data_IF_981201513336
#
_entry.id   IF_981201513336
#
_cell.length_a   1.000
_cell.length_b   1.000
_cell.length_c   1.000
_cell.angle_alpha   90.00
_cell.angle_beta   90.00
_cell.angle_gamma   90.00
#
_symmetry.space_group_name_H-M   'P 1'
#
loop_
_entity.id
_entity.type
_entity.pdbx_description
1 polymer ?
#
# COMPACT_ATOMS: atom_id res chain seq x y z
N UNK A 1 -84.31 126.40 -1.83
CA UNK A 1 -84.39 125.67 -3.25
C UNK A 1 -83.49 125.15 -3.79
N UNK A 2 -82.42 124.40 -4.21
CA UNK A 2 -81.23 124.11 -4.68
C UNK A 2 -81.87 123.73 -6.27
N UNK A 3 -81.18 125.36 -7.36
CA UNK A 3 -81.64 125.03 -8.77
C UNK A 3 -80.02 123.77 -9.24
N UNK A 4 -81.03 123.68 -10.81
CA UNK A 4 -80.70 122.59 -11.32
C UNK A 4 -78.89 122.86 -11.59
N UNK A 5 -78.90 124.23 -12.00
CA UNK A 5 -77.63 124.48 -12.33
C UNK A 5 -76.14 124.22 -11.55
N UNK A 6 -76.51 123.44 -9.97
CA UNK A 6 -76.08 123.78 -8.93
C UNK A 6 -75.62 122.55 -8.63
N UNK A 7 -76.94 121.66 -8.59
CA UNK A 7 -76.52 119.86 -9.19
C UNK A 7 -76.04 119.78 -10.04
N UNK A 8 -75.90 120.05 -11.74
CA UNK A 8 -75.03 120.02 -12.55
C UNK A 8 -73.84 120.02 -12.07
N UNK A 9 -73.34 121.29 -11.78
CA UNK A 9 -72.27 121.60 -11.41
C UNK A 9 -71.77 120.08 -10.05
N UNK A 10 -72.26 119.61 -9.09
CA UNK A 10 -71.67 118.47 -8.98
C UNK A 10 -71.35 117.64 -9.13
N UNK A 11 -72.47 117.09 -10.32
CA UNK A 11 -72.63 116.03 -11.02
C UNK A 11 -71.05 115.74 -11.58
N UNK A 12 -70.78 116.54 -12.21
CA UNK A 12 -69.89 116.60 -13.28
C UNK A 12 -68.42 116.88 -12.76
N UNK A 13 -68.43 117.69 -11.34
CA UNK A 13 -67.31 117.73 -10.57
C UNK A 13 -67.22 116.02 -9.95
N UNK A 14 -68.33 115.37 -9.46
CA UNK A 14 -68.04 114.16 -8.99
C UNK A 14 -67.26 113.06 -10.03
N UNK A 15 -67.71 113.06 -10.84
CA UNK A 15 -67.27 112.66 -12.53
C UNK A 15 -65.56 112.96 -12.70
N UNK A 16 -65.71 114.16 -12.74
CA UNK A 16 -63.76 114.66 -13.40
C UNK A 16 -63.70 113.88 -11.65
N UNK A 17 -63.80 113.93 -10.34
CA UNK A 17 -62.58 113.66 -9.47
C UNK A 17 -62.58 112.02 -9.50
N UNK A 18 -63.39 111.06 -10.24
CA UNK A 18 -62.98 109.96 -10.64
C UNK A 18 -62.33 109.54 -11.59
N UNK A 19 -62.57 110.02 -12.87
CA UNK A 19 -61.77 110.17 -14.26
C UNK A 19 -60.15 111.08 -13.82
N UNK A 20 -59.64 111.47 -12.79
CA UNK A 20 -58.67 112.25 -12.84
C UNK A 20 -57.82 111.15 -11.84
N UNK A 21 -58.27 110.10 -11.26
CA UNK A 21 -57.56 109.26 -10.92
C UNK A 21 -56.79 108.26 -12.09
N UNK A 22 -57.22 108.74 -12.78
CA UNK A 22 -56.72 108.18 -14.55
C UNK A 22 -55.88 108.25 -14.47
N UNK A 23 -55.09 109.99 -14.78
CA UNK A 23 -53.76 110.46 -14.81
C UNK A 23 -52.51 110.24 -14.07
N UNK A 24 -51.73 109.73 -14.72
CA UNK A 24 -50.33 108.90 -13.69
C UNK A 24 -49.33 110.09 -13.92
N UNK A 25 -49.39 111.29 -13.06
CA UNK A 25 -47.77 112.50 -13.40
C UNK A 25 -46.69 111.41 -13.91
N UNK A 26 -46.68 110.31 -13.29
CA UNK A 26 -45.16 109.75 -13.32
C UNK A 26 -45.10 109.11 -15.07
N UNK A 27 -46.18 109.47 -15.74
CA UNK A 27 -45.91 108.50 -17.09
C UNK A 27 -45.43 109.53 -18.14
N UNK A 28 -45.62 111.04 -17.30
CA UNK A 28 -45.17 112.19 -18.88
C UNK A 28 -43.80 113.17 -17.57
N UNK A 29 -43.25 112.54 -17.47
CA UNK A 29 -41.73 113.00 -16.74
C UNK A 29 -41.01 114.71 -17.68
N UNK A 30 -40.70 115.31 -17.17
CA UNK A 30 -40.06 116.06 -18.02
C UNK A 30 -40.95 117.31 -19.17
N UNK A 31 -42.10 116.69 -19.41
CA UNK A 31 -43.02 117.90 -19.94
C UNK A 31 -43.45 118.65 -19.60
N UNK A 32 -43.44 120.00 -19.85
CA UNK A 32 -43.95 120.98 -19.76
C UNK A 32 -45.32 121.40 -20.48
N UNK A 33 -46.70 122.02 -20.34
CA UNK A 33 -47.89 122.34 -20.75
C UNK A 33 -48.21 123.84 -20.41
N UNK A 34 -49.01 124.33 -21.20
CA UNK A 34 -49.63 125.66 -21.27
C UNK A 34 -48.73 126.63 -21.76
N UNK A 35 -49.16 127.67 -21.81
CA UNK A 35 -48.64 129.41 -22.97
C UNK A 35 -47.41 129.47 -22.57
N UNK A 36 -46.84 129.65 -21.56
CA UNK A 36 -45.80 129.63 -20.96
C UNK A 36 -44.84 128.75 -20.63
N UNK A 37 -45.38 127.22 -20.85
CA UNK A 37 -44.74 125.85 -20.19
C UNK A 37 -44.79 125.94 -18.66
N UNK A 38 -45.91 126.66 -18.22
CA UNK A 38 -45.90 126.95 -16.64
C UNK A 38 -46.28 125.46 -15.64
N UNK A 39 -46.91 124.46 -16.26
CA UNK A 39 -47.24 123.09 -15.86
C UNK A 39 -46.67 121.82 -16.29
N UNK A 40 -46.42 121.05 -15.47
CA UNK A 40 -45.93 119.58 -15.38
C UNK A 40 -47.32 119.04 -14.93
N UNK A 41 -47.49 117.83 -15.36
CA UNK A 41 -48.46 117.21 -15.36
C UNK A 41 -49.19 116.72 -14.09
N UNK A 42 -47.85 116.71 -13.38
CA UNK A 42 -48.19 116.96 -11.84
C UNK A 42 -49.29 117.93 -11.01
N UNK A 43 -48.51 119.31 -11.79
CA UNK A 43 -49.22 120.59 -11.48
C UNK A 43 -50.77 121.16 -11.26
N UNK A 44 -50.84 119.71 -13.39
CA UNK A 44 -52.19 119.97 -13.80
C UNK A 44 -53.29 119.45 -13.09
N UNK A 45 -52.64 118.09 -12.45
CA UNK A 45 -53.16 117.24 -12.25
C UNK A 45 -54.20 117.90 -10.23
N UNK A 46 -52.96 118.54 -9.92
CA UNK A 46 -53.19 119.79 -8.43
C UNK A 46 -54.24 120.46 -8.90
N UNK A 47 -53.75 121.35 -9.89
CA UNK A 47 -54.54 122.21 -10.36
C UNK A 47 -56.12 121.62 -10.33
N UNK A 48 -56.34 120.87 -11.26
CA UNK A 48 -57.62 120.29 -11.36
C UNK A 48 -58.17 120.19 -9.85
N UNK A 49 -57.36 119.19 -9.01
CA UNK A 49 -58.28 118.85 -7.69
C UNK A 49 -58.17 120.33 -7.01
N UNK A 50 -57.61 121.09 -6.82
CA UNK A 50 -57.93 122.47 -6.49
C UNK A 50 -58.88 123.13 -6.86
N UNK A 51 -59.39 123.39 -8.24
CA UNK A 51 -60.77 123.52 -8.78
C UNK A 51 -61.81 122.38 -8.33
N UNK A 52 -61.71 121.38 -8.44
CA UNK A 52 -63.02 120.76 -7.36
C UNK A 52 -63.03 120.90 -6.40
N UNK A 53 -61.94 121.34 -5.53
CA UNK A 53 -62.12 121.55 -3.90
C UNK A 53 -62.88 122.65 -4.35
N UNK A 54 -62.58 124.17 -4.74
CA UNK A 54 -63.16 125.30 -4.83
C UNK A 54 -64.50 125.20 -5.09
N UNK A 55 -65.55 124.21 -6.28
CA UNK A 55 -66.43 123.97 -6.30
C UNK A 55 -67.21 123.36 -5.78
N UNK A 56 -66.31 122.55 -4.42
CA UNK A 56 -67.49 121.00 -3.54
C UNK A 56 -67.91 123.07 -2.69
N UNK A 57 -66.71 124.02 -1.95
CA UNK A 57 -67.32 125.09 -1.28
C UNK A 57 -68.21 125.59 -1.75
N UNK A 58 -67.84 126.29 -3.38
CA UNK A 58 -69.16 127.03 -4.21
C UNK A 58 -70.53 126.08 -3.49
N UNK A 59 -70.59 125.03 -4.26
CA UNK A 59 -71.38 123.76 -4.13
C UNK A 59 -72.36 123.86 -2.98
N UNK A 60 -71.89 123.71 -2.07
CA UNK A 60 -71.67 123.44 -0.31
C UNK A 60 -72.70 124.09 0.16
N UNK A 61 -73.05 124.90 -0.05
CA UNK A 61 -74.18 125.76 0.27
C UNK A 61 -74.87 126.56 -0.78
N UNK A 62 -76.05 126.17 -1.49
CA UNK A 62 -76.71 126.54 -2.51
C UNK A 62 -77.12 128.05 -2.18
N UNK A 63 -77.60 128.55 -1.19
CA UNK A 63 -77.86 129.80 -1.29
C UNK A 63 -77.01 131.09 -1.51
N UNK A 64 -75.58 130.58 -0.55
CA UNK A 64 -74.39 131.36 -0.87
C UNK A 64 -73.90 131.53 -2.33
N UNK A 65 -74.03 130.06 -3.24
CA UNK A 65 -73.45 130.19 -4.39
C UNK A 65 -74.43 131.43 -5.28
N UNK A 66 -75.52 130.80 -5.08
CA UNK A 66 -76.85 131.76 -5.83
C UNK A 66 -76.48 133.15 -5.63
N UNK A 67 -75.97 134.05 -4.62
CA UNK A 67 -75.56 134.68 -4.24
C UNK A 67 -74.45 135.91 -4.90
N UNK A 68 -73.54 134.91 -5.10
CA UNK A 68 -72.19 135.37 -5.91
C UNK A 68 -72.03 134.97 -6.75
N UNK A 69 -72.89 134.29 -7.24
CA UNK A 69 -72.85 133.43 -9.12
C UNK A 69 -73.98 133.88 -9.79
N UNK A 70 -74.36 134.56 -10.97
CA UNK A 70 -75.31 134.23 -12.10
C UNK A 70 -75.90 133.60 -12.57
N UNK A 71 -76.52 132.86 -12.95
CA UNK A 71 -77.10 131.82 -13.65
C UNK A 71 -76.44 131.45 -14.95
N UNK A 72 -75.81 132.64 -15.66
CA UNK A 72 -74.33 132.18 -17.01
C UNK A 72 -73.29 132.26 -16.42
N UNK A 73 -73.00 132.75 -15.42
CA UNK A 73 -71.43 131.99 -14.86
C UNK A 73 -71.93 130.69 -13.97
N UNK A 74 -72.88 129.83 -14.14
CA UNK A 74 -72.60 128.63 -13.49
C UNK A 74 -73.28 127.63 -14.60
N UNK A 75 -73.72 127.93 -15.45
CA UNK A 75 -74.03 127.67 -17.28
C UNK A 75 -72.22 127.57 -17.62
N UNK A 76 -71.99 128.79 -18.15
CA UNK A 76 -70.10 128.88 -18.42
C UNK A 76 -69.28 127.81 -17.36
N UNK A 77 -69.46 127.80 -16.05
CA UNK A 77 -68.41 127.00 -15.08
C UNK A 77 -68.84 125.46 -15.44
N UNK A 78 -69.90 125.34 -15.81
CA UNK A 78 -70.54 123.86 -16.04
C UNK A 78 -69.92 123.53 -17.64
N UNK A 79 -69.80 124.38 -18.63
CA UNK A 79 -69.53 123.65 -19.40
C UNK A 79 -67.82 123.38 -19.90
N UNK A 80 -67.03 124.73 -19.01
CA UNK A 80 -65.68 124.54 -18.72
C UNK A 80 -65.21 123.20 -18.11
N UNK A 81 -66.07 122.70 -17.19
CA UNK A 81 -66.23 121.38 -16.42
C UNK A 81 -66.02 120.10 -16.93
N UNK A 82 -66.91 120.34 -18.14
CA UNK A 82 -67.73 119.19 -19.24
C UNK A 82 -66.07 119.21 -19.79
N UNK A 83 -65.57 119.94 -20.59
CA UNK A 83 -64.42 120.50 -21.13
C UNK A 83 -62.96 119.29 -20.55
N UNK A 84 -63.11 120.02 -19.36
CA UNK A 84 -62.08 118.58 -18.45
C UNK A 84 -62.24 117.71 -18.75
N UNK A 85 -63.25 117.24 -18.62
CA UNK A 85 -63.98 115.75 -17.95
C UNK A 85 -63.24 115.02 -19.63
N UNK A 86 -63.91 115.42 -20.67
CA UNK A 86 -63.40 115.12 -21.88
C UNK A 86 -61.78 115.16 -22.28
N UNK A 87 -61.41 116.17 -21.56
CA UNK A 87 -59.92 116.01 -21.98
C UNK A 87 -59.12 115.03 -20.64
N UNK A 88 -59.51 115.10 -19.69
CA UNK A 88 -58.91 113.96 -18.60
C UNK A 88 -59.22 112.58 -19.75
N UNK A 89 -60.26 111.97 -20.43
CA UNK A 89 -60.60 111.02 -21.13
C UNK A 89 -59.69 110.38 -22.23
N UNK A 90 -59.42 111.91 -22.65
CA UNK A 90 -58.40 111.74 -23.88
C UNK A 90 -57.07 111.95 -23.85
N UNK A 91 -56.51 111.91 -22.60
CA UNK A 91 -55.19 112.56 -21.94
C UNK A 91 -54.79 113.66 -22.27
N UNK A 92 -55.35 114.37 -22.93
CA UNK A 92 -55.06 115.30 -23.57
C UNK A 92 -54.47 116.77 -22.39
N UNK A 93 -53.52 116.82 -22.01
CA UNK A 93 -52.63 117.66 -21.02
C UNK A 93 -52.59 119.14 -21.53
N UNK A 94 -52.27 119.46 -22.75
CA UNK A 94 -52.47 120.66 -22.78
C UNK A 94 -53.24 121.67 -23.19
N UNK A 95 -54.48 120.73 -23.22
CA UNK A 95 -56.34 121.24 -23.61
C UNK A 95 -56.58 121.50 -22.03
N UNK A 96 -55.96 120.12 -21.43
CA UNK A 96 -56.08 120.28 -19.78
C UNK A 96 -55.54 122.04 -18.76
N UNK A 97 -53.83 122.38 -19.25
CA UNK A 97 -54.18 123.47 -19.16
C UNK A 97 -54.38 124.52 -19.17
N UNK A 98 -54.97 124.76 -20.46
CA UNK A 98 -55.93 125.72 -20.68
C UNK A 98 -56.80 126.00 -20.29
N UNK A 99 -57.91 124.42 -20.10
CA UNK A 99 -58.99 124.98 -19.15
C UNK A 99 -58.57 125.33 -17.92
N UNK A 100 -57.73 124.75 -17.18
CA UNK A 100 -57.51 125.13 -16.02
C UNK A 100 -57.65 127.01 -15.84
N UNK A 101 -57.00 127.34 -16.86
CA UNK A 101 -56.49 128.93 -16.83
C UNK A 101 -57.53 129.74 -16.96
N UNK A 102 -58.66 128.93 -17.90
CA UNK A 102 -59.99 129.34 -18.09
C UNK A 102 -61.03 129.53 -16.94
N UNK A 103 -61.13 128.55 -15.89
CA UNK A 103 -61.77 128.71 -15.11
C UNK A 103 -61.47 129.80 -13.33
N UNK A 104 -60.14 129.61 -13.62
CA UNK A 104 -59.45 130.52 -12.87
C UNK A 104 -59.97 132.00 -12.66
N UNK A 105 -60.56 132.15 -13.21
CA UNK A 105 -60.58 133.94 -13.43
C UNK A 105 -62.39 133.51 -12.92
N UNK A 106 -63.17 132.63 -13.44
CA UNK A 106 -64.26 132.88 -13.07
C UNK A 106 -64.54 132.25 -11.42
N UNK A 107 -63.53 131.17 -10.60
CA UNK A 107 -63.25 131.17 -9.41
C UNK A 107 -63.09 131.88 -8.64
N UNK A 108 -61.93 132.83 -8.93
CA UNK A 108 -61.53 134.01 -8.08
C UNK A 108 -62.50 135.33 -8.25
N UNK A 109 -63.72 135.20 -9.14
CA UNK A 109 -64.64 136.04 -8.89
C UNK A 109 -65.59 135.86 -7.58
N UNK A 110 -66.21 134.49 -7.46
CA UNK A 110 -67.02 134.08 -6.39
C UNK A 110 -65.99 134.18 -5.20
N UNK A 111 -64.92 134.90 -4.78
CA UNK A 111 -64.16 134.75 -3.75
C UNK A 111 -64.37 133.07 -3.01
N UNK A 112 -64.57 132.43 -3.23
CA UNK A 112 -64.55 130.82 -2.87
C UNK A 112 -63.68 130.38 -1.54
N UNK A 113 -62.43 130.33 -2.73
CA UNK A 113 -61.27 130.76 -1.50
C UNK A 113 -61.09 130.95 -0.23
N UNK A 114 -61.61 131.70 0.23
CA UNK A 114 -61.89 133.00 1.52
C UNK A 114 -63.11 132.70 2.25
N UNK A 115 -63.96 131.77 1.95
CA UNK A 115 -65.07 130.85 2.31
C UNK A 115 -64.96 130.00 3.27
N UNK A 116 -65.40 129.92 4.42
CA UNK A 116 -65.16 128.95 5.93
C UNK A 116 -65.36 127.67 5.20
N UNK A 117 -66.51 127.19 3.95
CA UNK A 117 -66.87 125.89 3.47
C UNK A 117 -65.59 125.58 2.98
N UNK A 118 -64.27 126.51 2.49
CA UNK A 118 -63.37 125.80 1.66
C UNK A 118 -62.43 125.46 3.00
N UNK A 119 -61.71 126.43 3.72
CA UNK A 119 -61.25 125.64 5.00
C UNK A 119 -61.72 124.32 5.41
N UNK A 120 -62.95 124.29 5.80
CA UNK A 120 -63.00 122.67 6.29
C UNK A 120 -62.86 121.75 5.68
N UNK A 121 -63.28 122.30 3.83
CA UNK A 121 -62.68 120.55 2.96
C UNK A 121 -61.11 120.80 3.14
N UNK A 122 -60.61 121.58 3.66
CA UNK A 122 -58.95 121.67 3.40
C UNK A 122 -58.80 120.80 4.42
N UNK A 123 -59.15 121.11 5.95
CA UNK A 123 -59.46 120.74 7.12
C UNK A 123 -59.22 119.57 7.35
N UNK A 124 -60.00 118.60 6.61
CA UNK A 124 -61.07 117.68 6.48
C UNK A 124 -59.38 116.15 5.39
N UNK A 125 -59.27 117.29 4.76
CA UNK A 125 -58.29 116.34 3.10
C UNK A 125 -56.95 116.45 4.67
N UNK A 126 -56.24 117.43 5.15
CA UNK A 126 -55.51 117.24 6.10
C UNK A 126 -55.46 116.33 7.28
N UNK A 127 -56.55 116.08 7.59
CA UNK A 127 -56.71 115.10 8.97
C UNK A 127 -56.62 113.72 7.80
N UNK A 128 -57.25 113.53 6.80
CA UNK A 128 -57.26 112.47 6.39
C UNK A 128 -55.55 111.84 5.90
N UNK A 129 -54.82 113.05 5.73
CA UNK A 129 -53.23 112.58 5.38
C UNK A 129 -52.95 112.42 6.68
N UNK A 130 -52.75 113.05 8.18
CA UNK A 130 -52.38 112.95 8.92
C UNK A 130 -52.60 111.32 9.26
N UNK A 131 -53.78 111.09 9.11
CA UNK A 131 -54.00 109.54 9.93
C UNK A 131 -53.39 108.41 8.91
N UNK A 132 -53.03 108.92 7.47
CA UNK A 132 -52.52 107.82 6.73
C UNK A 132 -51.26 107.75 6.86
N UNK A 133 -50.82 109.08 7.39
CA UNK A 133 -49.28 109.23 7.69
C UNK A 133 -48.55 108.44 9.16
N UNK A 134 -49.74 108.42 9.77
CA UNK A 134 -50.05 107.17 11.24
C UNK A 134 -49.80 106.24 11.26
N UNK A 135 -50.65 105.60 10.63
CA UNK A 135 -50.69 104.41 9.83
C UNK A 135 -49.53 103.48 8.93
N UNK A 136 -49.05 104.59 8.67
CA UNK A 136 -47.70 104.15 7.66
C UNK A 136 -46.15 103.97 8.77
N UNK A 137 -46.51 105.22 9.67
CA UNK A 137 -45.43 104.51 10.81
C UNK A 137 -45.64 103.28 11.71
N UNK A 138 -46.65 103.39 11.78
CA UNK A 138 -46.83 102.33 12.87
C UNK A 138 -46.81 101.03 11.95
N UNK A 139 -46.90 100.69 10.93
CA UNK A 139 -46.23 99.45 9.73
C UNK A 139 -45.00 99.96 9.66
N UNK A 140 -44.17 100.61 9.46
CA UNK A 140 -42.60 100.83 9.57
C UNK A 140 -41.93 100.36 10.86
N UNK A 141 -42.83 100.39 11.92
CA UNK A 141 -42.16 100.49 13.12
C UNK A 141 -42.29 98.72 13.32
N UNK A 142 -43.51 98.40 13.23
CA UNK A 142 -43.82 96.47 12.72
C UNK A 142 -43.20 96.22 11.87
N UNK A 143 -42.63 96.50 10.79
CA UNK A 143 -41.48 96.10 9.85
C UNK A 143 -40.11 95.64 10.04
N UNK A 144 -39.73 96.87 11.01
CA UNK A 144 -38.39 96.73 11.93
C UNK A 144 -38.24 96.03 13.00
N UNK A 145 -39.57 95.30 13.56
CA UNK A 145 -39.46 94.28 14.55
C UNK A 145 -39.45 92.70 13.55
N UNK A 146 -40.11 93.03 12.34
CA UNK A 146 -39.93 91.65 11.96
C UNK A 146 -38.54 91.52 10.95
N UNK A 147 -37.70 92.82 11.24
CA UNK A 147 -36.75 92.88 10.44
C UNK A 147 -36.12 92.14 11.82
N UNK A 148 -35.61 92.39 12.61
CA UNK A 148 -34.95 92.58 13.74
C UNK A 148 -35.19 90.76 14.03
N UNK A 149 -36.32 90.44 14.38
CA UNK A 149 -36.53 88.77 14.38
C UNK A 149 -35.71 87.79 13.22
N UNK A 150 -35.99 88.24 11.85
CA UNK A 150 -35.48 87.48 10.83
C UNK A 150 -33.97 87.70 11.20
N UNK A 151 -33.81 88.94 11.42
CA UNK A 151 -31.96 88.33 11.94
C UNK A 151 -31.44 87.45 12.55
N UNK A 152 -32.17 87.50 14.08
CA UNK A 152 -31.98 86.44 14.99
C UNK A 152 -32.12 85.55 14.64
N UNK A 153 -33.05 85.09 13.53
CA UNK A 153 -33.44 83.35 13.32
C UNK A 153 -32.35 83.05 12.23
N UNK A 154 -32.03 84.16 11.56
CA UNK A 154 -30.49 83.66 10.27
C UNK A 154 -29.06 83.15 11.26
N UNK A 155 -29.11 84.14 12.23
CA UNK A 155 -27.95 83.67 12.90
C UNK A 155 -28.20 82.51 13.76
N UNK A 156 -29.08 82.04 14.22
CA UNK A 156 -29.59 80.62 14.91
C UNK A 156 -29.44 79.12 13.88
N UNK A 157 -29.78 79.84 12.84
CA UNK A 157 -29.64 78.75 11.55
C UNK A 157 -28.20 78.63 10.89
N UNK A 158 -27.38 79.37 11.33
CA UNK A 158 -26.06 79.76 10.93
C UNK A 158 -24.80 78.67 12.00
N UNK A 159 -25.41 78.54 13.52
CA UNK A 159 -25.27 77.17 14.34
C UNK A 159 -25.47 76.29 14.50
N UNK A 160 -26.98 75.95 13.76
CA UNK A 160 -27.56 74.55 13.22
C UNK A 160 -26.79 74.08 12.27
N UNK A 161 -26.45 74.79 11.20
CA UNK A 161 -25.59 74.28 10.23
C UNK A 161 -24.67 74.21 10.55
N UNK A 162 -23.48 74.63 11.54
CA UNK A 162 -22.16 74.16 11.53
C UNK A 162 -22.62 72.87 12.38
N UNK A 163 -22.99 72.86 13.53
CA UNK A 163 -23.18 71.49 13.99
C UNK A 163 -24.00 70.71 13.00
N UNK A 164 -24.44 70.71 12.31
CA UNK A 164 -25.19 69.89 11.54
C UNK A 164 -23.95 69.32 10.71
N UNK A 165 -23.17 70.15 10.11
CA UNK A 165 -22.18 69.18 9.64
C UNK A 165 -20.77 69.00 10.22
N UNK A 166 -20.71 69.55 11.60
CA UNK A 166 -19.54 68.29 12.24
C UNK A 166 -20.38 66.87 12.59
N UNK A 167 -21.72 67.01 13.08
CA UNK A 167 -22.39 65.49 13.41
C UNK A 167 -22.27 64.71 11.09
N UNK A 168 -21.95 65.40 10.78
CA UNK A 168 -22.29 64.52 9.00
C UNK A 168 -20.90 64.06 9.29
N UNK A 169 -19.75 65.08 9.69
CA UNK A 169 -18.32 64.02 9.63
C UNK A 169 -18.09 62.86 10.43
N UNK A 170 -18.73 63.20 11.54
CA UNK A 170 -18.84 62.14 12.81
C UNK A 170 -19.01 60.76 12.02
N UNK A 171 -20.43 60.68 11.35
CA UNK A 171 -21.41 59.95 10.91
C UNK A 171 -19.94 59.11 9.93
N UNK A 172 -19.87 60.14 8.92
CA UNK A 172 -18.92 59.12 7.95
C UNK A 172 -17.71 58.86 8.94
N UNK A 173 -17.42 59.29 9.44
CA UNK A 173 -15.87 58.48 9.87
C UNK A 173 -16.31 57.13 11.09
N UNK A 174 -17.14 57.04 11.96
CA UNK A 174 -18.10 56.04 11.64
C UNK A 174 -18.29 54.90 10.91
N UNK A 175 -19.11 55.70 10.00
CA UNK A 175 -19.33 54.35 8.45
C UNK A 175 -17.89 54.10 7.81
N UNK A 176 -16.91 54.44 8.21
CA UNK A 176 -15.56 53.77 7.39
C UNK A 176 -15.19 52.94 8.59
N UNK A 177 -15.23 53.28 9.85
CA UNK A 177 -14.98 52.32 10.78
C UNK A 177 -15.88 50.83 10.41
N UNK A 178 -16.92 51.36 10.52
CA UNK A 178 -18.08 49.84 10.52
C UNK A 178 -17.64 48.90 8.80
N UNK A 179 -17.02 50.06 7.53
CA UNK A 179 -16.93 48.69 7.11
C UNK A 179 -15.32 48.18 7.27
N UNK A 180 -14.80 48.88 7.92
CA UNK A 180 -13.45 48.12 7.94
C UNK A 180 -13.52 47.14 9.08
N UNK A 181 -14.52 47.04 9.88
CA UNK A 181 -14.90 46.21 10.97
C UNK A 181 -15.66 45.06 9.85
N UNK A 182 -16.54 45.37 9.07
CA UNK A 182 -17.16 44.46 8.25
C UNK A 182 -15.98 44.17 6.91
N UNK A 183 -15.07 44.13 6.80
CA UNK A 183 -14.06 44.00 6.13
C UNK A 183 -12.99 42.44 6.82
N UNK A 184 -13.21 42.93 7.94
CA UNK A 184 -12.05 41.80 9.03
C UNK A 184 -12.89 40.74 9.51
N UNK A 185 -14.42 41.03 9.69
CA UNK A 185 -15.08 40.05 9.71
C UNK A 185 -15.67 38.82 8.47
N UNK A 186 -15.65 39.70 7.84
CA UNK A 186 -15.72 39.14 6.53
C UNK A 186 -14.28 37.80 5.72
N UNK A 187 -12.97 38.45 6.33
CA UNK A 187 -11.99 37.43 6.41
C UNK A 187 -11.75 37.21 7.59
N UNK A 188 -11.91 37.24 8.45
CA UNK A 188 -12.08 35.76 9.57
C UNK A 188 -13.33 34.92 9.12
N UNK A 189 -14.33 35.24 9.23
CA UNK A 189 -15.41 33.74 8.25
C UNK A 189 -14.89 32.90 7.06
N UNK A 190 -13.84 33.61 6.25
CA UNK A 190 -13.42 32.57 5.14
C UNK A 190 -12.14 32.02 6.09
N UNK A 191 -11.00 32.34 7.00
CA UNK A 191 -10.47 31.77 7.56
C UNK A 191 -11.21 30.48 8.81
N UNK A 192 -12.44 30.79 8.82
CA UNK A 192 -13.04 29.76 9.77
C UNK A 192 -13.63 28.41 8.93
N UNK A 193 -14.22 29.06 7.66
CA UNK A 193 -14.45 28.38 6.92
C UNK A 193 -13.21 27.26 6.24
N UNK A 194 -12.43 27.54 5.62
CA UNK A 194 -10.92 27.36 5.62
C UNK A 194 -10.39 25.59 6.47
N UNK A 195 -10.82 26.55 7.88
CA UNK A 195 -10.41 25.66 8.66
C UNK A 195 -11.65 24.35 9.09
N UNK A 196 -12.62 24.92 8.71
CA UNK A 196 -13.55 23.73 8.83
C UNK A 196 -13.86 22.57 8.14
N UNK A 197 -13.11 22.88 6.63
CA UNK A 197 -12.88 21.90 5.30
C UNK A 197 -11.77 21.22 6.28
N UNK A 198 -10.63 21.66 6.57
CA UNK A 198 -9.18 21.37 7.03
C UNK A 198 -9.66 19.75 7.90
N UNK A 199 -9.91 20.18 8.83
CA UNK A 199 -10.79 19.67 9.83
C UNK A 199 -11.45 18.46 9.87
N UNK A 200 -12.91 18.49 8.94
CA UNK A 200 -13.58 17.90 8.04
C UNK A 200 -13.21 16.87 7.19
N UNK A 201 -11.75 17.38 6.62
CA UNK A 201 -11.22 16.31 5.95
C UNK A 201 -9.82 15.38 6.68
N UNK A 202 -9.24 16.36 7.89
CA UNK A 202 -8.42 15.07 8.89
C UNK A 202 -9.62 14.29 9.38
N UNK A 203 -10.87 14.74 10.39
CA UNK A 203 -11.57 13.80 10.45
C UNK A 203 -11.75 12.40 9.43
N UNK A 204 -11.98 12.92 8.40
CA UNK A 204 -12.20 11.81 7.32
C UNK A 204 -10.96 10.42 7.52
N UNK A 205 -9.70 11.44 7.34
CA UNK A 205 -8.07 10.23 6.97
C UNK A 205 -7.91 9.61 8.55
N UNK A 206 -8.23 10.16 9.65
CA UNK A 206 -8.33 9.76 11.01
C UNK A 206 -9.43 8.74 10.85
N UNK A 207 -10.71 8.99 10.41
CA UNK A 207 -11.38 6.98 9.95
C UNK A 207 -10.86 6.36 9.40
N UNK A 208 -10.43 6.37 8.54
CA UNK A 208 -9.88 5.37 7.69
C UNK A 208 -8.40 5.14 8.33
N UNK A 209 -7.56 5.86 9.01
CA UNK A 209 -6.39 5.13 9.85
C UNK A 209 -7.16 3.97 11.06
N UNK A 210 -7.98 4.44 11.38
CA UNK A 210 -8.96 3.83 12.21
C UNK A 210 -9.53 2.41 11.71
N UNK A 211 -9.89 2.76 10.85
CA UNK A 211 -10.37 1.31 10.21
C UNK A 211 -8.82 0.26 9.65
N UNK A 212 -7.80 1.11 9.54
CA UNK A 212 -7.16 0.20 9.07
C UNK A 212 -6.39 -0.51 10.07
N UNK A 213 -6.12 0.32 11.21
CA UNK A 213 -5.70 -0.13 12.32
C UNK A 213 -6.18 -0.99 13.31
N UNK A 214 -7.97 -1.33 12.64
CA UNK A 214 -8.56 -1.85 12.88
C UNK A 214 -8.64 -3.55 12.48
N UNK A 215 -8.27 -3.54 10.83
CA UNK A 215 -7.83 -4.21 10.18
C UNK A 215 -6.28 -5.20 10.29
N UNK A 216 -5.17 -4.47 10.91
CA UNK A 216 -3.90 -4.72 11.18
C UNK A 216 -4.19 -5.41 12.45
N UNK A 217 -4.75 -4.67 13.64
CA UNK A 217 -5.18 -5.40 15.21
C UNK A 217 -6.20 -7.05 14.48
N UNK A 218 -6.86 -7.10 13.94
CA UNK A 218 -7.25 -8.73 13.30
C UNK A 218 -6.39 -9.65 13.08
N UNK A 219 -5.85 -9.16 11.87
CA UNK A 219 -3.80 -9.72 11.37
C UNK A 219 -3.56 -10.33 12.44
N UNK A 220 -3.37 -9.32 13.32
CA UNK A 220 -2.33 -9.64 14.89
C UNK A 220 -2.58 -10.87 15.39
N UNK A 221 -4.34 -10.34 15.78
CA UNK A 221 -5.07 -11.69 16.66
C UNK A 221 -4.35 -12.87 16.21
N UNK A 222 -4.96 -13.04 14.59
CA UNK A 222 -5.30 -14.16 14.18
C UNK A 222 -3.70 -14.57 13.66
N UNK A 223 -2.66 -13.93 13.83
CA UNK A 223 -1.20 -14.28 13.45
C UNK A 223 -0.48 -14.91 15.42
N UNK A 224 -1.06 -14.32 16.07
CA UNK A 224 -0.75 -14.57 17.38
C UNK A 224 -1.50 -15.99 17.50
N UNK A 225 -2.37 -16.10 17.47
CA UNK A 225 -3.50 -17.52 17.67
C UNK A 225 -2.87 -18.73 16.39
N UNK A 226 -1.94 -18.53 15.26
CA UNK A 226 -1.39 -19.41 14.15
C UNK A 226 -0.25 -19.84 14.98
N UNK A 227 0.69 -18.61 15.65
CA UNK A 227 1.86 -19.27 16.85
C UNK A 227 1.36 -20.04 17.66
N UNK A 228 0.65 -20.03 18.40
CA UNK A 228 0.13 -20.61 19.23
C UNK A 228 -0.31 -22.35 19.02
N UNK A 229 -0.63 -22.36 17.95
CA UNK A 229 -0.93 -23.48 17.57
C UNK A 229 0.60 -24.04 16.84
N UNK A 230 1.08 -23.65 16.68
CA UNK A 230 2.77 -24.20 15.97
C UNK A 230 3.15 -24.31 17.08
N UNK A 231 3.34 -23.58 17.90
CA UNK A 231 3.75 -24.24 18.91
C UNK A 231 3.73 -25.44 20.02
N UNK A 232 1.89 -25.55 19.83
CA UNK A 232 1.58 -26.88 20.18
C UNK A 232 1.95 -28.28 19.09
N UNK A 233 1.90 -27.42 17.86
CA UNK A 233 2.26 -28.71 16.93
C UNK A 233 4.00 -29.23 17.22
N UNK A 234 5.04 -28.60 17.52
CA UNK A 234 6.44 -28.38 17.74
C UNK A 234 6.52 -29.03 18.56
N UNK A 235 5.28 -29.05 19.56
CA UNK A 235 5.97 -29.51 21.41
C UNK A 235 5.40 -31.31 20.82
N UNK A 236 4.72 -31.28 20.29
CA UNK A 236 3.91 -32.53 19.33
C UNK A 236 4.96 -33.27 18.80
N UNK A 237 5.31 -32.99 17.62
CA UNK A 237 6.67 -32.76 17.03
C UNK A 237 8.00 -33.53 17.97
N UNK A 238 8.23 -32.94 18.69
CA UNK A 238 9.85 -33.11 19.94
C UNK A 238 9.26 -34.67 20.55
N UNK A 239 8.09 -34.59 20.87
CA UNK A 239 7.65 -35.94 21.84
C UNK A 239 7.47 -36.89 20.62
N UNK A 240 6.99 -36.86 19.28
CA UNK A 240 7.11 -37.98 18.28
C UNK A 240 8.68 -38.36 18.35
N UNK A 241 9.49 -37.39 18.52
CA UNK A 241 10.74 -37.02 17.65
C UNK A 241 11.78 -38.17 18.82
N UNK A 242 11.52 -37.21 19.99
CA UNK A 242 11.60 -38.12 21.21
C UNK A 242 11.57 -40.38 21.49
N UNK A 243 10.41 -40.09 21.21
CA UNK A 243 9.49 -41.75 21.16
C UNK A 243 10.88 -42.23 19.92
N UNK A 244 10.70 -41.91 18.67
CA UNK A 244 11.24 -42.31 17.51
C UNK A 244 12.89 -42.53 17.95
N UNK A 245 13.16 -42.01 18.66
CA UNK A 245 14.88 -41.73 19.03
C UNK A 245 15.09 -43.05 19.71
N UNK A 246 14.26 -43.30 20.96
CA UNK A 246 14.09 -44.06 22.12
C UNK A 246 13.78 -45.49 21.27
N UNK A 247 13.26 -45.79 20.11
CA UNK A 247 12.68 -46.60 19.17
C UNK A 247 13.96 -47.04 18.80
N UNK A 248 14.45 -45.65 18.16
CA UNK A 248 15.50 -46.55 17.10
C UNK A 248 17.14 -46.86 17.78
N UNK A 249 17.57 -46.77 18.83
CA UNK A 249 18.09 -47.13 19.86
C UNK A 249 17.60 -48.59 20.79
N UNK A 250 16.74 -48.87 20.68
CA UNK A 250 16.10 -50.17 21.09
C UNK A 250 16.35 -51.05 19.66
N UNK A 251 15.96 -50.32 18.53
CA UNK A 251 16.09 -51.10 16.92
C UNK A 251 17.85 -51.78 17.23
N UNK A 252 18.71 -50.88 17.22
CA UNK A 252 20.19 -50.85 16.89
C UNK A 252 20.76 -51.76 17.95
N UNK A 253 20.61 -51.88 19.60
CA UNK A 253 20.71 -52.89 20.04
C UNK A 253 20.33 -53.98 20.01
N UNK A 254 19.26 -54.40 19.71
CA UNK A 254 18.84 -55.57 18.79
C UNK A 254 19.61 -56.00 17.40
N UNK A 255 19.77 -55.13 17.01
CA UNK A 255 20.69 -55.40 15.79
C UNK A 255 22.43 -55.67 16.19
N UNK A 256 23.13 -55.53 17.01
CA UNK A 256 23.76 -55.64 17.68
C UNK A 256 23.75 -57.03 17.70
N UNK A 257 22.57 -57.50 18.78
CA UNK A 257 22.68 -58.56 19.40
C UNK A 257 22.65 -59.94 18.03
N UNK A 258 21.95 -59.38 16.63
CA UNK A 258 21.49 -60.64 16.03
C UNK A 258 22.92 -60.46 14.90
N UNK A 259 24.08 -59.19 14.96
CA UNK A 259 25.10 -59.35 14.15
C UNK A 259 25.55 -60.44 15.62
N UNK A 260 26.34 -60.20 16.90
CA UNK A 260 26.67 -60.92 17.54
C UNK A 260 26.25 -62.56 17.42
N UNK A 261 24.72 -62.73 17.68
CA UNK A 261 24.50 -64.30 17.33
C UNK A 261 24.73 -64.34 15.67
N UNK A 262 24.99 -64.27 14.86
CA UNK A 262 25.07 -64.75 13.17
C UNK A 262 26.41 -64.49 13.00
N UNK A 263 27.52 -64.31 14.30
CA UNK A 263 28.92 -64.31 14.04
C UNK A 263 29.34 -65.13 14.91
N UNK A 264 28.23 -65.64 15.97
CA UNK A 264 28.72 -66.67 16.79
C UNK A 264 28.08 -68.30 16.23
N UNK A 265 27.15 -67.38 15.42
CA UNK A 265 27.10 -69.40 14.56
C UNK A 265 27.38 -69.38 13.66
N UNK A 266 28.26 -68.28 12.84
CA UNK A 266 29.32 -68.56 11.69
C UNK A 266 30.47 -69.54 11.95
N UNK A 267 30.50 -68.96 13.33
CA UNK A 267 32.00 -69.45 14.05
C UNK A 267 32.06 -70.91 14.71
N UNK A 268 30.77 -71.22 15.13
CA UNK A 268 30.47 -72.92 15.08
C UNK A 268 30.02 -73.33 14.29
N UNK A 269 29.41 -73.33 12.80
CA UNK A 269 29.32 -73.43 11.30
C UNK A 269 31.14 -73.82 10.80
N UNK A 270 31.87 -73.52 11.28
CA UNK A 270 33.13 -73.23 10.96
C UNK A 270 33.92 -74.48 11.70
N UNK A 271 33.56 -74.48 12.69
CA UNK A 271 34.22 -75.19 13.85
C UNK A 271 34.09 -76.94 13.69
N UNK A 272 32.35 -76.71 13.22
CA UNK A 272 31.75 -78.16 13.08
C UNK A 272 31.92 -78.97 11.49
N UNK A 273 32.32 -77.99 10.31
CA UNK A 273 32.66 -78.26 9.14
C UNK A 273 34.59 -79.13 9.51
N UNK A 274 35.22 -77.75 9.78
CA UNK A 274 36.77 -78.76 10.58
C UNK A 274 36.87 -79.73 11.29
N UNK A 275 35.59 -80.08 11.93
CA UNK A 275 36.12 -81.57 12.59
C UNK A 275 35.02 -82.32 11.87
N UNK A 276 33.75 -82.09 11.22
CA UNK A 276 33.77 -83.37 10.70
C UNK A 276 34.43 -84.10 9.26
N UNK A 277 35.61 -82.72 8.88
CA UNK A 277 35.95 -83.44 7.64
C UNK A 277 37.46 -83.94 8.17
N UNK A 278 38.09 -84.00 9.39
CA UNK A 278 39.34 -84.03 9.84
C UNK A 278 38.96 -85.59 10.68
N UNK A 279 38.01 -85.54 11.08
CA UNK A 279 37.42 -87.68 11.89
C UNK A 279 36.69 -88.12 10.94
N UNK A 280 36.27 -87.89 10.00
CA UNK A 280 35.25 -88.76 8.86
C UNK A 280 35.93 -89.32 7.74
N UNK A 281 36.65 -88.70 6.78
CA UNK A 281 37.29 -89.31 5.82
C UNK A 281 38.63 -89.80 6.09
N UNK A 282 39.27 -89.01 6.83
CA UNK A 282 40.96 -89.98 6.83
C UNK A 282 40.81 -90.29 7.58
N UNK A 283 40.46 -90.39 8.94
CA UNK A 283 40.13 -91.35 10.22
C UNK A 283 39.86 -92.91 9.35
N UNK A 284 38.61 -92.70 8.81
CA UNK A 284 38.42 -93.99 7.76
C UNK A 284 39.25 -94.85 7.25
N UNK A 285 40.49 -94.17 6.28
CA UNK A 285 41.31 -94.91 5.69
C UNK A 285 42.56 -95.08 6.34
N UNK A 286 42.78 -94.35 7.50
CA UNK A 286 43.73 -94.49 8.19
C UNK A 286 43.47 -95.61 9.40
N UNK A 287 42.50 -96.40 9.60
CA UNK A 287 41.68 -97.15 10.15
C UNK A 287 42.53 -98.47 9.26
N UNK A 288 41.75 -98.45 8.09
CA UNK A 288 41.79 -99.30 7.13
C UNK A 288 43.01 -99.62 6.86
N UNK A 289 44.33 -98.82 6.81
CA UNK A 289 45.66 -98.53 6.53
C UNK A 289 46.02 -99.60 7.86
N UNK A 290 45.78 -99.47 9.52
CA UNK A 290 46.63 -100.16 10.38
C UNK A 290 45.39 -101.31 10.57
N UNK A 291 44.43 -101.63 9.91
CA UNK A 291 43.83 -102.86 10.39
C UNK A 291 44.81 -104.28 8.97
N UNK A 292 44.85 -102.87 7.59
CA UNK A 292 45.64 -103.64 6.54
C UNK A 292 47.15 -104.05 6.68
N UNK A 293 47.50 -103.25 8.01
CA UNK A 293 49.09 -103.51 8.38
C UNK A 293 49.42 -104.13 9.49
N UNK A 294 48.51 -104.62 10.31
CA UNK A 294 48.31 -105.44 11.30
C UNK A 294 48.29 -106.63 10.99
N UNK A 295 47.24 -106.36 9.72
CA UNK A 295 46.74 -108.20 9.67
C UNK A 295 47.74 -108.99 8.28
N UNK A 296 48.84 -109.89 9.34
CA UNK A 296 49.37 -110.96 8.56
C UNK A 296 50.12 -111.14 7.81
N UNK A 297 50.88 -109.96 7.50
CA UNK A 297 51.71 -109.56 6.44
C UNK A 297 52.90 -110.53 6.53
N UNK A 298 53.57 -110.59 7.31
CA UNK A 298 54.55 -111.55 8.08
C UNK A 298 54.35 -112.94 7.67
N UNK A 299 52.83 -113.32 7.89
CA UNK A 299 52.34 -114.76 7.90
C UNK A 299 52.43 -115.36 6.26
N UNK A 300 52.80 -114.18 5.35
CA UNK A 300 52.68 -114.88 4.05
C UNK A 300 54.62 -114.76 3.30
N UNK A 301 55.16 -113.50 3.99
CA UNK A 301 56.65 -113.79 4.02
C UNK A 301 57.19 -115.44 4.56
N UNK A 302 56.93 -115.15 6.00
CA UNK A 302 56.74 -116.51 6.61
C UNK A 302 56.99 -117.86 5.73
N UNK A 303 55.31 -117.67 5.50
CA UNK A 303 54.97 -119.33 4.62
C UNK A 303 55.87 -119.56 3.28
N UNK A 304 55.95 -118.27 2.50
CA UNK A 304 56.64 -118.50 1.57
C UNK A 304 58.24 -119.08 1.57
N UNK A 305 59.02 -118.61 2.65
CA UNK A 305 59.57 -118.82 3.20
C UNK A 305 60.02 -120.25 3.22
N UNK A 306 59.19 -120.52 4.20
CA UNK A 306 59.31 -122.13 4.89
C UNK A 306 58.73 -122.92 3.70
N UNK A 307 57.73 -122.98 2.50
CA UNK A 307 57.60 -123.67 1.48
C UNK A 307 58.74 -123.78 0.08
N UNK A 308 59.56 -122.56 0.22
CA UNK A 308 60.85 -122.56 -0.17
C UNK A 308 61.94 -123.60 0.46
N UNK A 309 62.31 -123.52 1.38
CA UNK A 309 63.10 -124.32 2.26
C UNK A 309 62.18 -125.89 2.45
N UNK A 310 61.13 -126.42 2.19
CA UNK A 310 60.34 -127.67 1.94
C UNK A 310 60.97 -128.03 0.51
N UNK A 311 60.84 -127.22 -0.29
CA UNK A 311 61.26 -127.31 -1.80
C UNK A 311 62.57 -128.07 -1.73
N UNK A 312 63.81 -126.99 -1.12
CA UNK A 312 65.15 -127.27 -0.89
C UNK A 312 65.51 -128.99 -0.61
N UNK A 313 64.63 -128.84 1.30
CA UNK A 313 64.42 -130.25 1.78
C UNK A 313 64.54 -131.65 0.82
N UNK A 314 63.34 -131.42 0.18
CA UNK A 314 62.53 -132.39 -0.20
C UNK A 314 63.62 -132.83 -1.64
N UNK A 315 64.11 -131.88 -2.35
CA UNK A 315 65.55 -131.66 -3.69
C UNK A 315 66.52 -132.33 -2.84
N UNK A 316 67.01 -132.18 -1.46
CA UNK A 316 68.64 -132.52 -1.02
C UNK A 316 67.99 -134.58 -0.73
N UNK A 317 66.86 -134.59 -0.66
CA UNK A 317 66.83 -135.96 0.13
C UNK A 317 66.51 -137.07 -1.29
N UNK A 318 66.35 -136.52 -2.59
CA UNK A 318 66.42 -136.97 -3.82
C UNK A 318 67.32 -137.62 -4.23
N UNK A 319 68.52 -136.49 -4.17
CA UNK A 319 70.02 -136.83 -4.30
C UNK A 319 70.79 -137.41 -3.19
N UNK A 320 70.15 -138.05 -2.16
CA UNK A 320 70.23 -138.81 -1.29
C UNK A 320 71.53 -138.31 -0.21
N UNK A 321 71.50 -136.77 -0.26
CA UNK A 321 72.09 -135.68 0.87
C UNK A 321 71.76 -136.02 2.48
N UNK A 322 70.04 -136.06 2.67
CA UNK A 322 69.56 -136.20 3.74
C UNK A 322 68.90 -137.20 4.00
N UNK A 323 68.29 -137.77 4.72
CA UNK A 323 66.97 -139.26 4.99
C UNK A 323 66.10 -138.47 5.40
N UNK A 324 64.79 -137.69 4.71
CA UNK A 324 63.61 -136.98 5.44
C UNK A 324 62.86 -138.02 6.58
N UNK A 325 63.06 -139.25 6.18
CA UNK A 325 62.28 -140.11 7.15
C UNK A 325 63.30 -140.05 8.72
N UNK A 326 64.45 -139.80 8.75
CA UNK A 326 64.84 -140.39 9.70
C UNK A 326 64.62 -138.65 10.91
N UNK A 327 64.94 -137.47 10.07
CA UNK A 327 65.16 -136.18 10.66
C UNK A 327 63.62 -135.95 11.11
N UNK A 328 62.56 -136.29 10.64
CA UNK A 328 61.44 -136.50 11.12
C UNK A 328 60.98 -137.85 12.31
N UNK A 329 61.73 -138.62 12.58
CA UNK A 329 62.07 -139.34 13.98
C UNK A 329 60.82 -140.60 13.50
N UNK A 330 60.49 -140.71 12.31
CA UNK A 330 59.40 -141.59 11.16
C UNK A 330 60.06 -142.91 11.26
N UNK A 331 60.27 -144.31 12.42
CA UNK A 331 60.22 -145.26 12.30
C UNK A 331 60.18 -146.32 11.21
N UNK A 332 60.80 -146.46 10.20
CA UNK A 332 60.98 -147.59 9.12
C UNK A 332 59.46 -148.61 9.43
N UNK A 333 58.81 -148.51 8.15
CA UNK A 333 58.28 -149.80 7.87
C UNK A 333 59.04 -150.20 6.83
N UNK A 334 59.38 -151.23 6.83
CA UNK A 334 59.93 -151.86 5.25
C UNK A 334 60.24 -151.74 3.94
N UNK A 335 60.69 -150.75 3.47
CA UNK A 335 60.53 -150.47 2.53
C UNK A 335 62.20 -149.90 1.79
N UNK A 336 62.85 -151.11 1.65
CA UNK A 336 64.37 -150.98 0.91
C UNK A 336 63.35 -150.60 -0.64
N UNK A 337 63.76 -149.51 -1.59
CA UNK A 337 64.30 -149.57 -2.69
C UNK A 337 64.53 -148.27 -2.86
N UNK A 338 66.07 -148.60 -4.10
CA UNK A 338 66.13 -147.75 -5.07
C UNK A 338 65.63 -147.93 -6.25
N UNK A 339 64.18 -147.81 -5.96
CA UNK A 339 63.40 -147.60 -7.25
C UNK A 339 63.04 -146.64 -8.07
N UNK A 340 62.82 -146.39 -8.86
CA UNK A 340 62.94 -145.75 -10.25
C UNK A 340 61.60 -145.13 -10.16
N UNK A 341 60.62 -145.24 -9.26
CA UNK A 341 59.20 -145.09 -9.10
C UNK A 341 59.22 -144.28 -8.28
N UNK A 342 60.10 -144.72 -7.09
CA UNK A 342 60.13 -143.55 -5.85
C UNK A 342 60.84 -142.11 -5.83
N UNK A 343 61.96 -142.35 -6.72
CA UNK A 343 62.22 -141.08 -7.34
C UNK A 343 61.51 -140.34 -7.69
N UNK A 344 60.97 -140.32 -9.24
CA UNK A 344 60.09 -139.90 -9.91
C UNK A 344 58.55 -139.50 -9.43
N UNK A 345 58.32 -140.35 -8.08
CA UNK A 345 57.12 -139.54 -7.14
C UNK A 345 57.44 -138.41 -6.65
N UNK A 346 58.81 -138.43 -5.72
CA UNK A 346 59.47 -137.57 -5.27
C UNK A 346 59.96 -136.26 -6.57
N UNK A 347 60.27 -136.64 -7.43
CA UNK A 347 60.66 -135.29 -8.40
C UNK A 347 59.12 -134.70 -8.97
N UNK A 348 58.45 -135.28 -8.66
CA UNK A 348 56.66 -134.58 -9.20
C UNK A 348 55.97 -134.19 -7.92
N UNK A 349 56.41 -134.07 -6.74
CA UNK A 349 56.51 -133.68 -5.49
C UNK A 349 56.90 -132.20 -5.80
N UNK A 350 57.81 -131.89 -5.83
CA UNK A 350 58.77 -130.53 -5.66
C UNK A 350 57.85 -129.23 -6.59
N UNK A 351 56.69 -129.01 -7.79
CA UNK A 351 56.07 -128.44 -8.23
C UNK A 351 55.30 -127.78 -7.09
N UNK A 352 54.56 -128.53 -6.07
CA UNK A 352 53.72 -128.33 -4.93
C UNK A 352 54.20 -127.16 -3.94
N UNK A 353 55.36 -127.07 -3.63
CA UNK A 353 55.52 -126.16 -2.43
C UNK A 353 56.03 -124.56 -3.10
N UNK A 354 56.45 -125.52 -4.62
CA UNK A 354 56.79 -124.13 -5.59
C UNK A 354 55.92 -123.02 -5.78
N UNK A 355 54.50 -124.14 -6.28
CA UNK A 355 53.39 -123.29 -6.74
C UNK A 355 52.89 -122.44 -5.52
N UNK A 356 52.92 -123.28 -3.80
CA UNK A 356 52.40 -122.73 -3.10
C UNK A 356 53.13 -121.00 -2.30
N UNK A 357 54.59 -121.42 -2.61
CA UNK A 357 55.31 -120.03 -2.12
C UNK A 357 55.20 -119.25 -2.94
N UNK A 358 54.88 -119.41 -4.70
CA UNK A 358 54.73 -118.18 -5.15
C UNK A 358 52.98 -117.46 -5.12
N UNK A 359 52.26 -118.45 -4.97
CA UNK A 359 50.44 -117.89 -4.25
C UNK A 359 50.80 -117.27 -2.56
N UNK A 360 52.22 -117.66 -2.09
CA UNK A 360 52.45 -116.52 -0.84
C UNK A 360 52.62 -115.59 -1.37
N UNK A 361 53.79 -115.23 -2.46
CA UNK A 361 54.47 -114.12 -2.69
C UNK A 361 53.56 -113.18 -3.44
N UNK A 362 52.58 -113.43 -4.00
CA UNK A 362 51.97 -112.87 -4.74
C UNK A 362 50.47 -112.39 -3.90
N UNK A 363 50.30 -113.21 -2.99
CA UNK A 363 49.63 -112.55 -1.83
C UNK A 363 49.87 -111.61 -1.21
N UNK A 364 51.12 -111.60 -0.55
CA UNK A 364 52.52 -110.59 0.11
C UNK A 364 52.24 -109.54 -0.95
N UNK A 365 52.39 -109.30 -2.25
CA UNK A 365 52.30 -108.02 -3.10
C UNK A 365 51.33 -107.59 -3.16
N UNK A 366 49.67 -108.33 -2.95
CA UNK A 366 48.84 -107.79 -2.92
C UNK A 366 48.33 -106.81 -1.85
N UNK A 367 48.87 -107.72 -0.67
CA UNK A 367 48.53 -106.93 0.64
C UNK A 367 49.65 -105.31 0.99
N UNK A 368 50.44 -105.32 0.57
CA UNK A 368 51.36 -104.32 0.65
C UNK A 368 50.82 -103.29 0.00
N UNK A 369 50.75 -103.74 -2.06
CA UNK A 369 50.01 -102.45 -2.55
C UNK A 369 48.42 -101.59 -1.82
N UNK A 370 47.62 -102.93 -1.17
CA UNK A 370 46.80 -102.30 -0.56
C UNK A 370 47.07 -101.28 0.57
N UNK A 371 47.80 -101.68 1.38
CA UNK A 371 48.67 -100.89 2.78
C UNK A 371 49.10 -99.63 1.91
N UNK A 372 49.74 -99.90 1.12
CA UNK A 372 50.26 -98.55 0.49
C UNK A 372 49.34 -97.01 -0.19
N UNK A 373 48.14 -97.98 -0.99
CA UNK A 373 47.29 -97.15 -1.17
C UNK A 373 46.57 -96.81 -0.30
N UNK A 374 45.74 -97.74 0.97
CA UNK A 374 45.19 -96.45 2.00
C UNK A 374 46.00 -95.54 2.79
N UNK A 375 47.63 -95.79 2.67
CA UNK A 375 48.64 -94.48 3.30
C UNK A 375 48.09 -93.59 2.49
N UNK A 376 48.44 -93.95 1.37
CA UNK A 376 48.31 -93.15 0.33
C UNK A 376 47.02 -91.73 0.20
N UNK A 377 45.73 -92.74 0.32
CA UNK A 377 44.54 -92.08 0.12
C UNK A 377 44.59 -91.59 1.52
N UNK A 378 44.98 -91.92 3.06
CA UNK A 378 44.70 -91.14 4.20
C UNK A 378 45.10 -89.56 4.32
N UNK A 379 46.18 -90.17 3.80
CA UNK A 379 47.05 -88.63 3.83
C UNK A 379 46.17 -87.76 2.83
N UNK A 380 46.36 -88.01 1.33
CA UNK A 380 45.35 -87.25 0.45
C UNK A 380 44.14 -86.65 0.95
N UNK A 381 43.48 -87.88 1.95
CA UNK A 381 42.35 -86.80 2.52
C UNK A 381 42.58 -85.86 3.86
N UNK A 382 43.48 -86.20 4.40
CA UNK A 382 43.79 -85.03 5.74
C UNK A 382 44.54 -83.64 4.42
N UNK A 383 45.14 -83.67 3.76
CA UNK A 383 45.50 -82.82 2.66
C UNK A 383 44.41 -81.94 2.03
N UNK A 384 43.24 -83.09 1.52
CA UNK A 384 42.02 -82.12 1.20
C UNK A 384 41.67 -81.14 1.97
N UNK A 385 41.45 -81.31 3.07
CA UNK A 385 40.75 -80.46 4.59
C UNK A 385 41.55 -79.49 4.42
N UNK A 386 43.46 -79.70 4.45
CA UNK A 386 44.01 -78.22 4.61
C UNK A 386 43.82 -77.27 3.35
N UNK A 387 43.81 -77.57 2.04
CA UNK A 387 44.13 -77.47 1.06
C UNK A 387 42.59 -76.77 0.67
N UNK A 388 41.24 -76.80 1.14
CA UNK A 388 39.93 -76.14 1.76
C UNK A 388 39.66 -75.39 1.86
N UNK A 389 40.75 -75.15 3.29
CA UNK A 389 40.95 -74.27 3.83
C UNK A 389 41.53 -72.95 2.87
N UNK A 390 42.37 -73.05 1.87
CA UNK A 390 43.19 -72.88 1.23
C UNK A 390 42.48 -71.62 0.09
N UNK A 391 42.08 -72.59 -0.65
CA UNK A 391 41.40 -72.47 -1.83
C UNK A 391 39.67 -71.77 -1.69
N UNK A 392 38.98 -71.99 -0.58
CA UNK A 392 37.73 -71.17 -0.25
C UNK A 392 38.54 -69.61 0.11
N UNK A 393 39.22 -69.04 0.25
CA UNK A 393 39.38 -67.90 0.71
C UNK A 393 39.78 -67.18 -0.54
N UNK A 394 40.30 -67.79 -1.69
CA UNK A 394 40.58 -66.82 -2.77
C UNK A 394 39.47 -66.94 -3.99
N UNK A 395 39.38 -65.31 -3.94
CA UNK A 395 38.16 -64.24 -4.51
C UNK A 395 38.05 -64.82 -6.10
N UNK A 396 38.97 -66.22 -6.90
CA UNK A 396 38.84 -66.46 -7.90
C UNK A 396 38.00 -67.53 -8.51
N UNK A 397 36.81 -68.00 -8.56
CA UNK A 397 36.25 -68.86 -9.17
C UNK A 397 36.07 -70.18 -9.01
N UNK A 398 35.01 -70.23 -7.81
CA UNK A 398 35.02 -72.02 -7.65
C UNK A 398 34.85 -73.01 -8.23
N UNK A 399 35.14 -72.92 -9.56
CA UNK A 399 35.83 -73.74 -10.65
C UNK A 399 36.86 -74.57 -10.61
N UNK A 400 38.09 -74.30 -9.77
CA UNK A 400 39.49 -74.31 -9.64
C UNK A 400 39.16 -75.11 -8.25
N UNK A 401 38.67 -74.70 -7.44
CA UNK A 401 38.47 -75.42 -6.15
C UNK A 401 37.47 -77.10 -6.59
N UNK A 402 36.67 -76.58 -7.00
CA UNK A 402 35.44 -77.73 -7.82
C UNK A 402 36.12 -78.89 -8.34
N UNK A 403 37.43 -78.45 -9.44
CA UNK A 403 38.02 -78.82 -10.12
C UNK A 403 39.26 -80.26 -8.99
N UNK A 404 40.00 -79.08 -8.32
CA UNK A 404 40.35 -79.65 -7.05
C UNK A 404 39.47 -81.02 -6.26
N UNK A 405 38.49 -80.54 -5.89
CA UNK A 405 38.06 -81.56 -4.95
C UNK A 405 37.27 -82.58 -6.04
N UNK A 406 36.98 -82.69 -7.26
CA UNK A 406 36.91 -83.16 -8.53
C UNK A 406 37.54 -84.48 -8.18
N UNK A 407 38.82 -84.35 -8.56
CA UNK A 407 40.57 -84.73 -8.79
C UNK A 407 40.97 -85.48 -7.58
N UNK A 408 40.85 -84.38 -6.49
CA UNK A 408 41.03 -85.87 -5.27
C UNK A 408 39.60 -86.77 -4.76
N UNK A 409 38.51 -86.35 -5.32
CA UNK A 409 37.45 -87.48 -5.22
C UNK A 409 38.37 -88.87 -6.08
N UNK A 410 37.99 -88.62 -7.33
CA UNK A 410 38.31 -89.36 -8.68
C UNK A 410 39.86 -90.24 -8.40
N UNK A 411 40.85 -89.68 -7.67
CA UNK A 411 41.81 -90.24 -6.95
C UNK A 411 41.47 -91.43 -5.87
N UNK A 412 40.47 -90.79 -4.66
CA UNK A 412 40.38 -91.81 -4.13
C UNK A 412 39.36 -92.93 -4.09
N UNK A 413 38.43 -92.84 -4.78
CA UNK A 413 37.60 -93.68 -6.09
C UNK A 413 38.06 -94.74 -6.39
N UNK A 414 39.95 -94.95 -6.84
CA UNK A 414 40.20 -95.57 -7.75
C UNK A 414 40.70 -96.82 -7.04
N UNK A 415 40.80 -97.95 -7.70
CA UNK A 415 40.96 -99.74 -6.92
C UNK A 415 42.28 -99.74 -6.58
N UNK A 416 42.41 -100.31 -5.26
CA UNK A 416 43.50 -100.65 -4.32
C UNK A 416 44.81 -101.55 -4.98
N UNK A 417 43.81 -102.31 -5.91
CA UNK A 417 44.90 -103.66 -6.78
C UNK A 417 45.25 -103.24 -7.72
N UNK A 418 45.38 -101.79 -8.40
CA UNK A 418 46.19 -101.45 -9.48
C UNK A 418 47.45 -101.99 -9.76
N UNK A 419 47.66 -102.34 -10.65
CA UNK A 419 49.08 -102.78 -11.07
C UNK A 419 49.33 -101.33 -11.12
N UNK A 420 50.61 -101.32 -10.50
CA UNK A 420 51.93 -100.25 -10.23
C UNK A 420 52.59 -100.18 -11.69
N UNK A 421 51.90 -100.60 -13.16
CA UNK A 421 52.89 -100.41 -14.09
C UNK A 421 53.86 -99.27 -14.33
N UNK A 422 55.30 -99.52 -13.77
CA UNK A 422 56.12 -97.77 -13.98
C UNK A 422 55.82 -97.30 -15.22
N UNK A 423 54.64 -96.32 -15.18
CA UNK A 423 54.64 -95.71 -16.27
C UNK A 423 54.67 -94.00 -15.91
N UNK A 424 54.74 -93.75 -14.57
CA UNK A 424 54.58 -92.07 -13.93
C UNK A 424 55.69 -91.81 -13.47
N UNK A 425 56.93 -92.64 -13.19
CA UNK A 425 58.61 -91.78 -13.07
C UNK A 425 59.39 -91.78 -14.51
N UNK A 426 58.71 -92.30 -15.84
CA UNK A 426 60.02 -92.35 -16.88
C UNK A 426 59.67 -91.14 -18.14
N UNK A 427 58.41 -90.71 -18.43
CA UNK A 427 58.18 -89.97 -19.62
C UNK A 427 58.30 -88.50 -19.07
N UNK A 428 58.24 -88.04 -17.95
CA UNK A 428 58.52 -86.28 -17.75
C UNK A 428 59.72 -86.28 -17.22
N UNK A 429 60.34 -87.28 -16.37
CA UNK A 429 61.79 -86.82 -16.23
C UNK A 429 63.28 -87.52 -16.83
N UNK A 430 62.81 -87.71 -18.19
CA UNK A 430 64.00 -87.81 -19.14
C UNK A 430 63.97 -86.36 -19.89
N UNK A 431 62.85 -85.93 -20.17
CA UNK A 431 63.11 -84.25 -20.94
C UNK A 431 63.60 -83.35 -20.07
N UNK A 432 63.45 -84.22 -18.42
CA UNK A 432 63.79 -82.79 -17.94
C UNK A 432 65.69 -82.92 -17.19
N UNK A 433 65.67 -84.35 -17.31
CA UNK A 433 66.84 -84.70 -16.96
C UNK A 433 67.94 -84.20 -18.33
N UNK A 434 67.04 -84.97 -19.99
CA UNK A 434 68.13 -84.55 -20.93
C UNK A 434 68.27 -82.76 -21.39
N UNK A 435 67.53 -82.17 -20.24
CA UNK A 435 67.24 -79.91 -20.80
C UNK A 435 68.72 -79.97 -19.59
N UNK A 436 69.02 -80.84 -18.46
CA UNK A 436 70.07 -79.99 -17.60
C UNK A 436 71.39 -80.95 -18.32
N UNK A 437 71.18 -81.88 -18.92
CA UNK A 437 73.39 -82.35 -19.31
C UNK A 437 73.14 -81.28 -20.41
N UNK A 438 72.09 -80.81 -21.39
CA UNK A 438 72.57 -80.11 -22.25
C UNK A 438 72.56 -78.67 -22.04
N UNK A 439 72.08 -77.84 -20.90
CA UNK A 439 72.52 -77.21 -20.22
C UNK A 439 74.00 -76.72 -19.51
N UNK A 440 74.24 -78.08 -18.54
CA UNK A 440 75.72 -78.48 -18.30
C UNK A 440 76.51 -78.49 -19.15
N UNK A 441 76.68 -78.98 -20.17
CA UNK A 441 77.57 -78.64 -21.48
C UNK A 441 77.61 -77.07 -22.01
N UNK A 442 76.24 -76.51 -22.23
CA UNK A 442 76.74 -75.50 -22.75
C UNK A 442 77.35 -73.98 -22.24
N UNK A 443 76.95 -74.41 -20.94
CA UNK A 443 77.26 -73.31 -19.91
C UNK A 443 78.62 -73.50 -19.15
N UNK A 444 79.48 -74.66 -19.77
CA UNK A 444 80.99 -74.46 -19.70
C UNK A 444 81.69 -74.28 -20.53
N UNK A 445 81.12 -73.76 -22.08
CA UNK A 445 81.97 -73.23 -22.98
C UNK A 445 81.88 -71.76 -23.52
N UNK A 446 81.39 -71.17 -22.20
CA UNK A 446 81.08 -69.71 -21.95
C UNK A 446 81.44 -69.48 -21.07
N UNK A 447 82.72 -69.67 -19.94
CA UNK A 447 82.99 -68.77 -18.54
C UNK A 447 84.59 -70.10 -18.56
#
# INVERSE_FOLDING_TARGET
MECNSIKDLRSIRDEIRDSIKSIKPKEYPDIRYGQENEYEAKSIKVGIEGILSDITALTKSPNRCIQKTTFDERILLNDRLNNIHTYIESKDLENLANSINEIKPILRNTGVRYWDERLEVFDEATTAQQKKASELSENIESFDETLKKAATILEAISVIKEDAKKEQTNISELHQELIALTTETNNLRKEIQDGIEQDTNNSSKIKDILNESKTHSEVINTFSEKIAQREIQLEGQKTETEEYSKKLLAFEKKHENYLEQAENLITEAENSLQLSATEGISSAFNRQYEEAKTTGRFIWITGAAIFVLIAIIISLDIFGFVNISELLGIKDTDVKANNINGILARFLLIPIPLTVAWFCAMQYVKQKNIIEDYAYKSVLAKSLVGFSNQLATDTNKGEDYAYFIQSVFKELHKDPLRKHHKEFYESKASEKISNRLTEVTQNKSDN
#
